data_IF_846587314131
#
_entry.id   IF_846587314131
#
_cell.length_a   1.000
_cell.length_b   1.000
_cell.length_c   1.000
_cell.angle_alpha   90.00
_cell.angle_beta   90.00
_cell.angle_gamma   90.00
#
_symmetry.space_group_name_H-M   'P 1'
#
loop_
_entity.id
_entity.type
_entity.pdbx_description
1 polymer ?
#
# COMPACT_ATOMS: atom_id res chain seq x y z
N UNK A 1 -4.24 7.28 -1.78
CA UNK A 1 -4.30 8.08 -0.57
C UNK A 1 -3.49 8.75 0.02
N UNK A 2 -3.24 9.65 0.83
CA UNK A 2 -2.35 10.31 1.50
C UNK A 2 -1.78 9.54 2.74
N UNK A 3 -0.19 9.77 3.05
CA UNK A 3 0.18 9.16 4.03
C UNK A 3 -0.53 9.13 5.72
N UNK A 4 -1.04 10.49 5.68
CA UNK A 4 -2.13 10.45 7.03
C UNK A 4 -3.46 9.85 6.78
N UNK A 5 -4.13 9.60 5.62
CA UNK A 5 -5.63 8.94 5.17
C UNK A 5 -4.89 7.50 5.81
N UNK A 6 -4.21 7.12 4.75
CA UNK A 6 -3.89 5.52 5.03
C UNK A 6 -3.85 5.09 6.71
N UNK A 7 -3.46 5.55 7.42
CA UNK A 7 -3.39 5.67 8.78
C UNK A 7 -4.79 5.24 9.52
N UNK A 8 -5.25 6.41 8.99
CA UNK A 8 -6.66 6.33 9.85
C UNK A 8 -7.86 5.29 8.87
N UNK A 9 -6.92 4.73 7.72
CA UNK A 9 -7.95 3.77 7.37
C UNK A 9 -7.37 2.42 7.86
N UNK A 10 -5.99 2.83 8.17
CA UNK A 10 -5.79 1.08 8.88
C UNK A 10 -6.05 0.74 10.12
N UNK A 11 -6.05 1.79 10.84
CA UNK A 11 -6.87 2.14 12.21
C UNK A 11 -8.66 1.47 11.95
N UNK A 12 -9.22 1.99 11.45
CA UNK A 12 -10.89 1.78 11.39
C UNK A 12 -10.54 0.57 10.91
N UNK A 13 -9.95 -0.01 9.81
CA UNK A 13 -9.92 -1.39 9.40
C UNK A 13 -9.66 -2.43 10.92
N UNK A 14 -8.81 -1.87 11.87
CA UNK A 14 -8.57 -3.35 12.86
C UNK A 14 -9.72 -2.68 13.62
N UNK A 15 -10.31 -1.49 13.82
CA UNK A 15 -11.48 -1.24 14.46
C UNK A 15 -12.30 -2.16 14.56
N UNK A 16 -13.13 -2.42 13.28
CA UNK A 16 -14.16 -3.10 12.88
C UNK A 16 -13.71 -4.80 12.42
N UNK A 17 -12.65 -4.75 12.72
CA UNK A 17 -12.04 -6.27 12.48
C UNK A 17 -12.56 -6.56 14.01
N UNK A 18 -12.91 -8.17 14.05
CA UNK A 18 -12.60 -9.18 15.46
C UNK A 18 -11.43 -9.26 15.85
N UNK A 19 -11.41 -9.79 16.74
CA UNK A 19 -10.26 -10.51 16.89
C UNK A 19 -10.03 -11.71 16.60
N UNK A 20 -8.79 -12.12 15.45
CA UNK A 20 -8.69 -13.14 14.70
C UNK A 20 -8.79 -13.22 13.56
N UNK A 21 -9.38 -12.36 13.24
CA UNK A 21 -9.61 -11.28 11.35
C UNK A 21 -8.83 -11.42 10.40
N UNK A 22 -8.92 -11.77 9.81
CA UNK A 22 -8.30 -11.96 8.91
C UNK A 22 -8.59 -10.74 7.12
N UNK A 23 -7.27 -10.06 6.86
CA UNK A 23 -7.66 -8.90 5.67
C UNK A 23 -6.54 -9.70 4.40
N UNK A 24 -6.97 -9.12 3.53
CA UNK A 24 -6.57 -9.17 2.30
C UNK A 24 -6.79 -7.82 1.42
N UNK A 25 -5.67 -7.31 1.17
CA UNK A 25 -5.43 -6.06 0.48
C UNK A 25 -4.59 -5.69 -0.20
N UNK A 26 -5.11 -5.74 -1.75
CA UNK A 26 -4.73 -4.94 -3.12
C UNK A 26 -4.31 -3.94 -3.14
N UNK A 27 -3.26 -3.63 -3.89
CA UNK A 27 -2.57 -2.28 -4.04
C UNK A 27 -1.78 -2.07 -4.78
N UNK A 28 -1.62 -1.07 -5.39
CA UNK A 28 0.26 -0.49 -5.71
C UNK A 28 1.03 0.17 -5.23
N UNK A 29 2.25 -0.79 -5.27
CA UNK A 29 3.19 0.11 -4.40
C UNK A 29 4.68 0.02 -5.33
N UNK A 30 5.88 0.78 -4.66
CA UNK A 30 6.64 1.49 -5.47
C UNK A 30 7.58 0.80 -5.11
N UNK A 31 8.59 0.82 -5.69
CA UNK A 31 10.12 0.80 -4.96
C UNK A 31 10.75 1.45 -4.82
N UNK A 32 10.22 2.93 -5.18
CA UNK A 32 11.11 4.25 -4.70
C UNK A 32 10.40 4.94 -3.77
N UNK A 33 10.44 5.96 -3.11
CA UNK A 33 9.46 7.34 -2.53
C UNK A 33 8.87 7.92 -3.66
N UNK A 34 7.72 7.99 -3.69
CA UNK A 34 6.87 8.76 -4.67
C UNK A 34 7.62 10.31 -4.64
N UNK A 35 7.98 11.15 -5.33
CA UNK A 35 8.21 12.56 -5.09
C UNK A 35 6.70 13.30 -5.40
N UNK A 36 6.74 14.33 -4.54
CA UNK A 36 5.62 14.94 -4.06
C UNK A 36 5.28 15.54 -5.38
N UNK A 37 6.01 16.04 -6.26
CA UNK A 37 5.62 16.35 -7.85
C UNK A 37 4.89 15.35 -8.04
N UNK A 38 5.34 14.30 -8.57
CA UNK A 38 4.10 13.29 -8.78
C UNK A 38 2.99 12.56 -8.20
N UNK A 39 2.67 12.87 -6.94
CA UNK A 39 2.26 12.81 -5.97
C UNK A 39 0.56 13.59 -6.01
N UNK A 40 1.29 15.00 -6.77
CA UNK A 40 0.37 16.19 -6.91
C UNK A 40 -0.36 15.86 -8.53
N UNK A 41 0.23 15.53 -8.80
CA UNK A 41 0.15 15.39 -10.94
C UNK A 41 -1.54 14.68 -10.71
N UNK A 42 -2.53 15.36 -11.49
CA UNK A 42 -3.97 14.95 -11.47
C UNK A 42 -3.88 13.74 -12.55
N UNK A 43 -3.07 13.35 -13.50
CA UNK A 43 -3.08 12.47 -14.40
C UNK A 43 -2.71 11.12 -13.76
N UNK A 44 -1.41 11.39 -13.19
CA UNK A 44 -0.78 10.28 -12.43
C UNK A 44 -2.10 9.69 -11.31
N UNK A 45 -2.80 10.89 -10.59
CA UNK A 45 -3.41 10.12 -9.47
C UNK A 45 -4.81 9.01 -10.56
N UNK A 46 -5.49 9.46 -11.49
CA UNK A 46 -6.03 8.82 -12.04
C UNK A 46 -5.52 7.51 -12.87
N UNK A 47 -4.34 7.06 -12.80
CA UNK A 47 -3.36 6.31 -12.99
C UNK A 47 -2.96 5.34 -11.49
N UNK A 48 -3.91 5.64 -10.46
CA UNK A 48 -3.02 5.26 -9.31
C UNK A 48 -1.85 5.13 -9.16
N UNK A 49 -1.00 6.24 -9.62
CA UNK A 49 0.72 6.15 -9.58
C UNK A 49 0.88 7.34 -8.27
N UNK A 50 0.25 8.30 -8.30
CA UNK A 50 0.38 9.67 -7.43
C UNK A 50 0.50 8.89 -6.08
N UNK A 51 -0.65 7.82 -5.87
CA UNK A 51 -1.00 7.25 -4.64
C UNK A 51 -1.24 5.95 -4.02
N UNK A 52 0.46 5.79 -4.95
CA UNK A 52 0.89 4.21 -4.29
C UNK A 52 1.75 3.95 -3.36
N UNK A 53 1.64 3.25 -2.64
CA UNK A 53 2.62 3.43 -1.12
C UNK A 53 3.61 2.68 -1.42
N UNK A 54 4.79 2.98 -0.95
CA UNK A 54 6.13 2.85 -1.10
C UNK A 54 6.53 1.19 -0.51
N UNK A 55 7.19 0.05 -0.85
CA UNK A 55 6.75 -0.93 -0.30
C UNK A 55 6.96 -1.21 1.05
N UNK A 56 8.54 -0.94 1.35
CA UNK A 56 8.63 -0.82 2.51
C UNK A 56 7.34 -0.60 3.53
N UNK A 57 7.13 0.60 3.54
CA UNK A 57 6.49 1.53 4.35
C UNK A 57 5.14 0.53 4.07
N UNK A 58 4.46 0.30 3.51
CA UNK A 58 3.39 -0.88 3.25
C UNK A 58 3.11 -2.07 4.29
N UNK A 59 4.25 -2.57 4.18
CA UNK A 59 4.53 -3.85 5.58
C UNK A 59 4.20 -2.85 6.88
N UNK A 60 5.38 -1.98 6.78
CA UNK A 60 5.66 -1.24 8.19
C UNK A 60 4.40 -0.84 8.69
N UNK A 61 3.18 -0.34 8.14
CA UNK A 61 2.44 0.69 8.93
C UNK A 61 1.08 -0.19 9.12
N UNK A 62 1.35 -1.57 8.19
CA UNK A 62 0.21 -2.43 8.85
C UNK A 62 0.90 -2.78 10.36
N UNK A 63 1.85 -3.32 10.48
CA UNK A 63 2.81 -3.73 11.69
C UNK A 63 2.76 -2.79 12.87
N UNK A 64 3.15 -1.27 12.75
CA UNK A 64 2.91 -0.43 13.33
C UNK A 64 1.44 -0.62 14.18
N UNK A 65 0.23 -0.75 13.70
CA UNK A 65 -1.18 -0.71 13.86
C UNK A 65 -1.44 -1.88 14.25
N UNK A 66 -0.47 -3.14 14.65
CA UNK A 66 -0.58 -4.21 14.78
C UNK A 66 -1.62 -5.63 14.39
N UNK A 67 -1.50 -5.62 12.91
CA UNK A 67 -1.32 -6.77 11.98
C UNK A 67 -0.54 -7.58 12.42
N UNK A 68 -0.60 -8.90 12.03
CA UNK A 68 0.25 -9.93 12.73
C UNK A 68 0.30 -10.85 11.62
N UNK A 69 1.12 -11.65 10.94
CA UNK A 69 1.61 -12.65 9.89
C UNK A 69 1.45 -12.62 8.53
N UNK A 70 1.52 -10.95 8.64
CA UNK A 70 2.05 -10.44 7.19
C UNK A 70 2.70 -10.92 6.36
N UNK A 71 2.06 -11.32 5.04
CA UNK A 71 2.66 -11.71 3.87
C UNK A 71 2.04 -11.45 2.37
N UNK A 72 3.07 -11.38 1.39
CA UNK A 72 1.82 -11.11 0.26
C UNK A 72 1.68 -12.57 -0.25
N UNK A 73 0.52 -12.95 -0.59
CA UNK A 73 0.21 -13.58 -1.20
C UNK A 73 0.00 -13.71 -2.65
N UNK A 74 0.18 -12.20 -3.40
CA UNK A 74 0.40 -12.54 -4.83
C UNK A 74 1.13 -10.73 -4.89
N UNK A 75 2.80 -10.70 -5.70
CA UNK A 75 3.24 -9.74 -5.51
C UNK A 75 3.77 -10.01 -7.22
N UNK A 76 3.56 -8.99 -8.19
CA UNK A 76 3.81 -9.15 -9.50
C UNK A 76 5.53 -9.08 -9.62
N UNK A 77 6.18 -10.05 -10.54
CA UNK A 77 7.19 -10.12 -10.95
C UNK A 77 7.88 -8.99 -11.65
N UNK A 78 6.65 -8.46 -12.85
CA UNK A 78 7.76 -7.37 -13.47
C UNK A 78 6.70 -6.14 -13.02
N UNK A 79 7.02 -4.83 -12.69
CA UNK A 79 6.72 -3.69 -12.56
C UNK A 79 5.21 -3.49 -14.15
N UNK A 80 4.10 -3.01 -13.48
CA UNK A 80 2.87 -3.04 -14.20
C UNK A 80 3.09 -1.34 -14.70
N UNK A 81 3.92 -0.54 -14.46
CA UNK A 81 4.26 0.80 -15.36
C UNK A 81 5.54 1.26 -14.28
N UNK A 82 6.49 1.96 -15.03
CA UNK A 82 7.92 2.75 -14.95
C UNK A 82 7.58 4.45 -15.09
N UNK A 83 7.78 5.24 -13.98
CA UNK A 83 7.33 6.45 -14.22
C UNK A 83 9.12 6.88 -13.24
N UNK A 84 9.39 7.55 -13.63
CA UNK A 84 10.87 8.51 -13.88
C UNK A 84 11.69 7.29 -12.69
N UNK A 85 12.08 6.20 -13.83
CA UNK A 85 12.72 5.21 -12.86
C UNK A 85 12.44 4.33 -11.59
N UNK A 86 11.23 5.34 -11.39
CA UNK A 86 10.23 4.14 -10.25
C UNK A 86 9.36 3.35 -10.71
N UNK A 87 9.40 1.78 -10.22
CA UNK A 87 8.50 0.94 -10.94
C UNK A 87 7.77 0.62 -9.78
N UNK A 88 6.39 0.44 -10.17
CA UNK A 88 5.19 0.15 -10.10
C UNK A 88 4.69 -1.41 -10.17
N UNK A 89 4.04 -1.84 -9.00
CA UNK A 89 3.92 -3.35 -9.32
C UNK A 89 2.21 -3.61 -8.08
N UNK A 90 1.51 -4.49 -8.89
CA UNK A 90 0.70 -4.85 -8.07
C UNK A 90 1.09 -5.84 -7.09
N UNK A 91 0.43 -5.88 -6.05
CA UNK A 91 0.62 -6.97 -4.44
C UNK A 91 -0.57 -6.73 -3.61
N UNK A 92 -0.66 -8.19 -3.53
CA UNK A 92 -2.15 -8.57 -2.39
C UNK A 92 -1.36 -8.56 -1.14
N UNK A 93 -1.75 -8.18 0.03
CA UNK A 93 -0.96 -8.42 1.30
C UNK A 93 -1.93 -8.71 1.95
N UNK A 94 -1.89 -10.37 2.67
CA UNK A 94 -2.54 -10.95 3.98
C UNK A 94 -2.01 -10.61 5.36
N UNK A 95 -2.85 -10.54 6.12
CA UNK A 95 -2.54 -10.62 7.41
C UNK A 95 -3.67 -10.91 8.26
N UNK A 96 -3.52 -10.97 10.00
CA UNK A 96 -4.40 -11.09 10.57
C UNK A 96 -4.14 -10.48 11.94
N UNK A 97 -5.58 -10.01 12.80
CA UNK A 97 -5.41 -9.16 14.57
C UNK A 97 -4.43 -10.28 15.21
#
# INVERSE_FOLDING_TARGET
>A
VNPESRKSLLKNIKRVLKSNGRIAISDIVSNKKVPISLQNDPDLWSGCISGAWYEPEFISDFKEIGFKNLKFAERSSEPWKIVEDIEFRTVTLVGNI
#
